data_IF_122364658479
#
_entry.id   IF_122364658479
#
_cell.length_a   1.000
_cell.length_b   1.000
_cell.length_c   1.000
_cell.angle_alpha   90.00
_cell.angle_beta   90.00
_cell.angle_gamma   90.00
#
_symmetry.space_group_name_H-M   'P 1'
#
loop_
_entity.id
_entity.type
_entity.pdbx_description
1 polymer ?
#
# COMPACT_ATOMS: atom_id res chain seq x y z
N UNK A 1 -10.65 -1.55 -13.11
CA UNK A 1 -10.98 -2.32 -11.14
C UNK A 1 -11.59 -3.37 -11.46
N UNK A 2 -11.63 -4.60 -11.70
CA UNK A 2 -12.69 -5.30 -11.35
C UNK A 2 -13.67 -5.47 -10.16
N UNK A 3 -14.55 -5.57 -10.29
CA UNK A 3 -15.48 -5.55 -9.07
C UNK A 3 -15.66 -7.25 -8.58
N UNK A 4 -15.38 -7.61 -7.62
CA UNK A 4 -15.31 -8.48 -7.18
C UNK A 4 -16.05 -9.14 -5.37
N UNK A 5 -16.78 -8.12 -5.00
CA UNK A 5 -17.07 -7.31 -3.97
C UNK A 5 -18.22 -9.00 -3.77
N UNK A 6 -18.89 -9.70 -4.64
CA UNK A 6 -20.21 -10.70 -4.42
C UNK A 6 -19.21 -12.10 -4.46
N UNK A 7 -18.01 -12.38 -4.13
CA UNK A 7 -17.19 -12.68 -3.68
C UNK A 7 -16.84 -13.01 -2.05
N UNK A 8 -16.87 -11.81 -1.49
CA UNK A 8 -15.99 -11.03 -0.18
C UNK A 8 -17.11 -12.18 0.74
N UNK A 9 -16.55 -12.33 1.75
CA UNK A 9 -17.11 -12.58 3.47
C UNK A 9 -17.29 -11.59 4.16
N UNK A 10 -17.94 -11.07 5.39
CA UNK A 10 -18.29 -10.61 6.33
C UNK A 10 -17.84 -11.03 7.42
N UNK A 11 -17.47 -10.48 8.27
CA UNK A 11 -17.28 -10.52 9.61
C UNK A 11 -17.53 -9.38 10.55
N UNK A 12 -17.86 -9.65 11.47
CA UNK A 12 -18.29 -8.23 12.53
C UNK A 12 -17.25 -8.61 13.81
N UNK A 13 -16.93 -7.38 14.23
CA UNK A 13 -16.66 -7.51 15.67
C UNK A 13 -16.76 -6.24 15.89
N UNK A 14 -16.36 -6.29 17.60
CA UNK A 14 -16.39 -4.98 18.16
C UNK A 14 -15.03 -4.10 18.31
N UNK A 15 -15.41 -2.96 18.13
CA UNK A 15 -13.72 -1.93 17.55
C UNK A 15 -13.41 -1.90 18.93
N UNK A 16 -11.77 -2.22 18.54
CA UNK A 16 -10.87 -1.63 19.53
C UNK A 16 -10.50 -0.17 19.57
N UNK A 17 -11.07 0.44 20.56
CA UNK A 17 -10.79 2.20 20.98
C UNK A 17 -11.06 2.17 22.22
N UNK A 18 -10.01 3.17 22.90
CA UNK A 18 -10.14 3.77 24.11
C UNK A 18 -11.48 4.65 24.08
N UNK A 19 -12.44 4.08 24.47
CA UNK A 19 -13.62 5.12 25.04
C UNK A 19 -15.20 4.48 24.81
N UNK A 20 -15.69 5.55 25.27
CA UNK A 20 -16.90 5.62 25.02
C UNK A 20 -18.21 4.00 25.56
N UNK A 21 -18.92 4.37 25.77
CA UNK A 21 -20.43 3.15 26.36
C UNK A 21 -20.64 2.33 24.74
N UNK A 22 -20.63 2.62 24.07
CA UNK A 22 -20.48 2.15 22.18
C UNK A 22 -19.67 0.99 21.99
N UNK A 23 -18.40 1.61 22.12
CA UNK A 23 -17.35 0.45 21.72
C UNK A 23 -17.35 -0.74 22.46
N UNK A 24 -18.28 -1.08 23.25
CA UNK A 24 -18.46 -2.62 24.05
C UNK A 24 -19.65 -2.93 23.71
N UNK A 25 -20.30 -2.15 23.33
CA UNK A 25 -22.14 -3.24 22.91
C UNK A 25 -22.48 -2.95 21.68
N UNK A 26 -21.80 -2.20 20.85
CA UNK A 26 -21.52 -2.49 19.31
C UNK A 26 -21.07 -2.08 18.39
N UNK A 27 -21.35 -3.80 17.28
CA UNK A 27 -20.20 -4.28 16.86
C UNK A 27 -20.00 -3.82 15.69
N UNK A 28 -19.33 -2.61 15.27
CA UNK A 28 -18.90 -1.68 14.23
C UNK A 28 -18.26 -2.25 12.79
N UNK A 29 -16.63 -2.85 13.57
CA UNK A 29 -15.79 -3.38 12.71
C UNK A 29 -16.17 -4.54 12.10
N UNK A 30 -15.48 -4.48 10.63
CA UNK A 30 -16.25 -5.48 9.85
C UNK A 30 -15.11 -5.59 8.75
N UNK A 31 -14.71 -7.11 9.15
CA UNK A 31 -13.65 -7.55 8.41
C UNK A 31 -13.90 -8.39 7.26
N UNK A 32 -13.48 -8.14 5.98
CA UNK A 32 -13.94 -8.42 4.65
C UNK A 32 -12.72 -9.88 3.99
N UNK A 33 -13.32 -11.25 3.78
CA UNK A 33 -12.20 -12.05 3.73
C UNK A 33 -12.61 -12.62 2.24
N UNK A 34 -11.59 -13.04 1.72
CA UNK A 34 -11.83 -13.35 -0.32
C UNK A 34 -10.84 -14.58 -0.21
N UNK A 35 -11.41 -15.36 -0.68
CA UNK A 35 -10.84 -16.37 -1.46
C UNK A 35 -9.85 -16.24 -2.70
N UNK A 36 -8.58 -15.95 -2.73
CA UNK A 36 -7.99 -15.48 -3.76
C UNK A 36 -8.04 -16.78 -4.96
N UNK A 37 -7.98 -17.96 -4.20
CA UNK A 37 -7.86 -18.96 -5.79
C UNK A 37 -9.18 -19.43 -6.08
N UNK A 38 -10.05 -18.97 -5.71
CA UNK A 38 -11.45 -19.73 -5.75
C UNK A 38 -11.90 -18.23 -6.67
N UNK A 39 -11.60 -17.40 -6.77
CA UNK A 39 -12.35 -16.38 -7.70
C UNK A 39 -12.27 -16.86 -9.41
N UNK A 40 -13.64 -16.21 -9.59
CA UNK A 40 -14.08 -16.67 -10.90
C UNK A 40 -13.53 -15.19 -11.66
N UNK A 41 -13.00 -14.18 -11.04
CA UNK A 41 -12.96 -13.21 -11.77
C UNK A 41 -11.61 -12.84 -12.30
N UNK A 42 -10.58 -13.43 -11.83
CA UNK A 42 -9.59 -13.21 -12.12
C UNK A 42 -8.46 -14.49 -12.83
N UNK A 43 -7.47 -14.62 -13.42
CA UNK A 43 -7.17 -15.56 -14.25
C UNK A 43 -5.40 -16.05 -13.25
N UNK A 44 -5.17 -17.25 -13.57
CA UNK A 44 -4.21 -17.67 -12.74
C UNK A 44 -3.00 -17.20 -12.62
N UNK A 45 -2.44 -16.04 -13.63
CA UNK A 45 -1.55 -15.20 -13.50
C UNK A 45 -1.59 -14.33 -12.91
N UNK A 46 -2.72 -13.71 -12.99
CA UNK A 46 -3.52 -12.67 -12.11
C UNK A 46 -3.31 -13.16 -10.33
N UNK A 47 -3.90 -13.95 -10.41
CA UNK A 47 -4.30 -14.74 -8.95
C UNK A 47 -2.67 -14.92 -8.46
N UNK A 48 -1.53 -15.20 -9.03
CA UNK A 48 0.30 -15.65 -8.21
C UNK A 48 0.80 -14.06 -8.06
N UNK A 49 0.17 -13.49 -9.15
CA UNK A 49 0.67 -11.77 -8.70
C UNK A 49 -0.15 -11.14 -7.53
N UNK A 50 -0.81 -11.41 -7.06
CA UNK A 50 -1.66 -10.88 -6.10
C UNK A 50 -1.25 -11.77 -5.10
N UNK A 51 -0.77 -13.19 -4.90
CA UNK A 51 -0.08 -13.74 -3.75
C UNK A 51 1.33 -13.28 -3.74
N UNK A 52 2.27 -13.11 -4.74
CA UNK A 52 3.09 -12.23 -4.47
C UNK A 52 3.47 -10.90 -3.76
N UNK A 53 2.73 -10.17 -4.01
CA UNK A 53 2.97 -8.12 -3.77
C UNK A 53 1.95 -8.35 -2.56
N UNK A 54 1.07 -9.48 -2.84
CA UNK A 54 0.12 -9.24 -1.08
C UNK A 54 0.32 -10.34 0.30
N UNK A 55 1.63 -11.23 -0.24
CA UNK A 55 2.18 -12.27 0.86
C UNK A 55 1.75 -11.98 2.60
N UNK A 56 2.01 -10.91 2.34
CA UNK A 56 1.59 -10.85 4.25
C UNK A 56 0.21 -10.37 4.96
N UNK A 57 -0.58 -10.04 3.39
CA UNK A 57 -2.00 -9.83 4.08
C UNK A 57 -2.68 -11.11 3.73
N UNK A 58 -2.60 -11.85 3.06
CA UNK A 58 -2.51 -13.28 2.48
C UNK A 58 -2.44 -14.60 3.98
N UNK A 59 -3.26 -15.34 4.43
CA UNK A 59 -3.42 -16.15 5.51
C UNK A 59 -2.60 -17.24 4.63
N UNK A 60 -2.41 -18.45 5.45
CA UNK A 60 -1.63 -19.61 5.04
C UNK A 60 -2.54 -20.30 4.03
N UNK A 61 -4.25 -20.07 4.28
CA UNK A 61 -5.04 -20.65 3.91
C UNK A 61 -5.53 -20.24 2.80
N UNK A 62 -4.85 -19.24 2.31
CA UNK A 62 -4.90 -18.31 1.45
C UNK A 62 -6.24 -17.54 0.97
N UNK A 63 -6.59 -16.85 2.21
CA UNK A 63 -7.29 -15.71 1.56
C UNK A 63 -6.69 -14.33 2.06
N UNK A 64 -7.39 -13.41 1.62
CA UNK A 64 -6.99 -11.88 1.94
C UNK A 64 -8.01 -11.80 2.52
N UNK A 65 -7.27 -10.67 3.94
CA UNK A 65 -8.34 -10.47 4.85
C UNK A 65 -7.84 -8.82 5.44
N UNK A 66 -8.72 -8.30 5.15
CA UNK A 66 -8.88 -6.43 5.66
C UNK A 66 -10.11 -6.25 5.88
N UNK A 67 -9.58 -5.11 7.43
CA UNK A 67 -10.97 -4.83 8.07
C UNK A 67 -10.68 -3.02 8.59
N UNK A 68 -12.16 -2.83 8.71
CA UNK A 68 -12.77 -1.38 8.52
C UNK A 68 -13.16 -0.68 9.86
N UNK A 69 -12.64 0.10 10.93
CA UNK A 69 -13.28 0.52 11.79
C UNK A 69 -13.09 2.02 11.94
N UNK A 70 -12.96 2.07 11.11
CA UNK A 70 -13.17 3.43 11.19
C UNK A 70 -14.24 4.88 11.23
N UNK A 71 -15.38 4.31 11.04
CA UNK A 71 -16.93 4.71 10.88
C UNK A 71 -17.37 4.16 12.48
N UNK A 72 -18.85 4.77 12.96
CA UNK A 72 -19.33 4.33 14.14
C UNK A 72 -20.85 3.41 13.33
N UNK A 73 -20.54 3.39 11.86
CA UNK A 73 -21.81 2.64 11.64
C UNK A 73 -21.09 1.28 11.04
N UNK A 74 -21.39 0.31 11.39
CA UNK A 74 -20.84 -1.05 10.58
C UNK A 74 -20.95 -1.11 8.93
N UNK A 75 -22.54 -0.38 8.54
CA UNK A 75 -22.55 -0.17 7.37
C UNK A 75 -21.45 0.54 6.45
N UNK A 76 -21.50 1.73 6.66
CA UNK A 76 -20.41 2.72 6.48
C UNK A 76 -18.70 1.76 6.41
N UNK A 77 -18.30 1.03 7.53
CA UNK A 77 -17.25 0.19 7.61
C UNK A 77 -17.24 -0.78 6.63
N UNK A 78 -18.65 -1.29 6.36
CA UNK A 78 -18.45 -2.42 4.97
C UNK A 78 -18.42 -1.84 3.70
N UNK A 79 -18.86 -0.69 3.54
CA UNK A 79 -18.63 0.06 2.27
C UNK A 79 -17.00 0.22 2.26
N UNK A 80 -16.47 0.74 3.07
CA UNK A 80 -14.91 1.07 3.19
C UNK A 80 -14.18 0.24 2.74
N UNK A 81 -14.51 -1.40 3.91
CA UNK A 81 -13.43 -2.01 3.74
C UNK A 81 -13.79 -3.02 2.29
N UNK A 82 -15.04 -3.02 1.27
CA UNK A 82 -14.74 -3.72 0.24
C UNK A 82 -14.09 -2.48 -0.85
N UNK A 83 -14.33 -1.24 -0.47
CA UNK A 83 -13.29 -0.10 -1.41
C UNK A 83 -11.77 -0.42 -1.47
N UNK A 84 -11.53 -0.83 -0.09
CA UNK A 84 -9.79 -0.93 0.44
C UNK A 84 -9.57 -2.07 -0.64
N UNK A 85 -10.77 -2.79 -0.32
CA UNK A 85 -10.19 -4.45 -0.76
C UNK A 85 -9.32 -4.67 -2.22
N UNK A 86 -10.98 -3.81 -2.51
CA UNK A 86 -10.66 -3.38 -4.24
C UNK A 86 -9.66 -2.85 -4.74
N UNK A 87 -9.11 -1.77 -4.36
CA UNK A 87 -8.22 -0.79 -4.77
C UNK A 87 -6.99 -1.49 -4.42
N UNK A 88 -6.69 -2.31 -3.43
CA UNK A 88 -5.59 -3.02 -2.81
C UNK A 88 -5.10 -4.06 -4.13
N UNK A 89 -6.01 -4.83 -4.18
CA UNK A 89 -5.95 -5.91 -5.70
C UNK A 89 -5.65 -5.14 -6.53
N UNK A 90 -6.08 -4.27 -7.13
CA UNK A 90 -6.31 -3.64 -8.21
C UNK A 90 -4.67 -2.86 -8.20
N UNK A 91 -4.21 -2.02 -7.53
CA UNK A 91 -2.63 -2.10 -7.39
C UNK A 91 -1.61 -3.07 -6.99
N UNK A 92 -2.25 -4.43 -6.99
CA UNK A 92 -0.91 -5.29 -7.19
C UNK A 92 -1.35 -6.22 -8.12
N UNK A 93 -2.36 -6.06 -8.85
CA UNK A 93 -2.21 -6.10 -10.82
C UNK A 93 -1.78 -5.16 -11.44
N UNK A 94 -0.99 -4.06 -10.97
CA UNK A 94 -0.11 -2.78 -11.20
C UNK A 94 1.03 -3.47 -11.41
N UNK A 95 1.55 -3.74 -12.90
CA UNK A 95 2.57 -4.18 -13.06
C UNK A 95 3.44 -2.73 -13.81
N UNK A 96 4.51 -2.29 -12.90
CA UNK A 96 5.32 -0.70 -13.23
C UNK A 96 6.04 -1.40 -14.60
N UNK A 97 6.70 -0.36 -15.49
CA UNK A 97 7.43 0.06 -16.73
C UNK A 97 8.84 -0.46 -15.89
N UNK A 98 9.65 -1.25 -16.44
CA UNK A 98 10.85 -1.05 -16.08
C UNK A 98 11.84 0.20 -16.55
N UNK A 99 12.06 0.53 -15.03
CA UNK A 99 13.10 2.05 -15.33
C UNK A 99 14.33 1.75 -16.35
N UNK A 100 15.07 2.19 -16.90
CA UNK A 100 15.86 2.41 -18.00
C UNK A 100 17.09 3.46 -17.18
N UNK A 101 17.93 3.19 -16.67
CA UNK A 101 19.20 4.07 -16.19
C UNK A 101 19.11 5.03 -17.30
N UNK A 102 19.00 6.13 -16.78
CA UNK A 102 19.62 7.55 -17.31
C UNK A 102 21.29 7.95 -16.85
N UNK A 103 21.77 8.64 -17.63
CA UNK A 103 22.79 8.67 -17.55
C UNK A 103 22.93 10.35 -17.12
N UNK A 104 23.55 11.40 -16.13
CA UNK A 104 23.90 12.38 -15.84
C UNK A 104 23.66 13.52 -17.43
N UNK A 105 22.96 14.62 -16.96
CA UNK A 105 23.42 15.36 -17.99
C UNK A 105 24.61 16.03 -18.21
N UNK A 106 25.01 16.52 -19.16
CA UNK A 106 26.42 17.07 -19.14
C UNK A 106 26.23 18.88 -18.55
N UNK A 107 25.00 19.42 -18.48
CA UNK A 107 24.91 20.30 -17.16
C UNK A 107 24.90 20.09 -15.84
N UNK A 108 24.68 19.15 -15.71
CA UNK A 108 24.46 18.35 -14.60
C UNK A 108 26.09 18.12 -13.72
N UNK A 109 26.98 17.46 -14.73
CA UNK A 109 27.49 17.27 -14.56
C UNK A 109 28.86 18.69 -14.17
N UNK A 110 28.72 19.39 -15.15
CA UNK A 110 29.37 20.39 -15.04
C UNK A 110 28.59 21.42 -13.17
N UNK A 111 27.82 21.50 -13.67
CA UNK A 111 27.31 22.20 -12.20
C UNK A 111 27.92 21.42 -10.90
N UNK A 112 28.31 19.66 -10.84
CA UNK A 112 28.75 19.48 -10.04
C UNK A 112 30.17 19.59 -10.00
N UNK A 113 31.34 19.67 -10.91
CA UNK A 113 31.91 20.23 -10.85
C UNK A 113 32.59 21.45 -10.75
N UNK A 114 32.08 22.29 -10.74
CA UNK A 114 31.88 23.65 -10.40
C UNK A 114 31.84 23.91 -8.99
N UNK A 115 30.94 23.63 -8.51
CA UNK A 115 30.77 23.24 -6.58
C UNK A 115 31.36 22.78 -5.74
N UNK A 116 32.41 21.59 -6.40
CA UNK A 116 33.65 20.50 -6.04
C UNK A 116 34.67 21.81 -6.05
N UNK A 117 35.05 22.58 -7.48
CA UNK A 117 35.97 23.52 -7.42
C UNK A 117 35.62 25.15 -6.70
N UNK A 118 34.45 25.22 -6.62
CA UNK A 118 33.78 26.21 -5.53
C UNK A 118 34.13 25.89 -3.64
N UNK A 119 34.26 24.70 -3.69
CA UNK A 119 34.36 23.76 -2.35
C UNK A 119 35.62 23.59 -1.80
N UNK A 120 36.12 23.94 -2.78
CA UNK A 120 38.00 23.12 -2.71
C UNK A 120 38.48 24.52 -2.18
N UNK A 121 38.33 25.59 -3.20
CA UNK A 121 38.61 27.42 -2.99
C UNK A 121 38.60 27.63 -1.65
N UNK A 122 37.13 27.23 -1.04
CA UNK A 122 36.72 28.10 0.38
C UNK A 122 38.23 27.17 1.22
N UNK A 123 38.24 25.60 1.15
CA UNK A 123 38.79 25.61 1.57
C UNK A 123 40.22 26.15 1.69
N UNK A 124 40.89 26.39 0.90
CA UNK A 124 42.44 26.54 0.40
C UNK A 124 42.01 28.12 1.40
N UNK A 125 41.50 28.94 0.97
CA UNK A 125 41.46 30.45 1.20
C UNK A 125 41.45 30.11 3.57
N UNK A 126 40.37 29.13 3.80
CA UNK A 126 40.33 28.98 5.14
C UNK A 126 42.17 28.36 5.89
N UNK A 127 42.94 27.82 5.41
CA UNK A 127 43.98 27.92 5.57
C UNK A 127 44.87 28.34 5.72
N UNK A 128 44.91 29.71 4.87
CA UNK A 128 45.55 31.20 4.48
C UNK A 128 45.13 31.87 5.83
N UNK A 129 44.43 31.51 6.26
CA UNK A 129 44.09 32.66 7.71
C UNK A 129 44.18 31.97 8.95
N UNK A 130 44.80 30.95 8.63
CA UNK A 130 45.51 30.42 10.00
C UNK A 130 47.42 30.47 10.12
#
# INVERSE_FOLDING_TARGET
MKDFSSELSFKTARSSGAGGQNVNKVETMVTARWAVWDSKFFSDEEKKLIFEKLRNKISAEGYLQLSAQESRSQLDNKEKVIQKLLELVDKALFVPKKRFKTKPTKSSKEKRLNQKKQHSEKKENRKFRM
#
